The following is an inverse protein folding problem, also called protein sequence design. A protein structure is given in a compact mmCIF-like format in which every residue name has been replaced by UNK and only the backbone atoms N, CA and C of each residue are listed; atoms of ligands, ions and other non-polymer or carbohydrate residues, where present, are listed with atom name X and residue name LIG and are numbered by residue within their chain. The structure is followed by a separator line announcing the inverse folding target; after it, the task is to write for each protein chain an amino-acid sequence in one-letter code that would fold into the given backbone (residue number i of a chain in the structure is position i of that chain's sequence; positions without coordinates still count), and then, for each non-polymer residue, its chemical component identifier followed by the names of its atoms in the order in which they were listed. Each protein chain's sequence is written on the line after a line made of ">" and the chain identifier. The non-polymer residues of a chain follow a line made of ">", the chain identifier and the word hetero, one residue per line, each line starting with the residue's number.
data_IF_059728408341
#
_entry.id   IF_059728408341
#
_cell.length_a   1.000
_cell.length_b   1.000
_cell.length_c   1.000
_cell.angle_alpha   90.00
_cell.angle_beta   90.00
_cell.angle_gamma   90.00
#
_symmetry.space_group_name_H-M   'P 1'
#
loop_
_entity.id
_entity.type
_entity.pdbx_description
1 polymer ?
#
# COMPACT_ATOMS: atom_id res chain seq x y z
N UNK A 1 -12.53 23.16 8.40
CA UNK A 1 -11.01 22.04 8.43
C UNK A 1 -9.76 22.88 7.84
N UNK A 2 -9.50 23.92 6.97
CA UNK A 2 -8.00 24.90 6.80
C UNK A 2 -8.34 25.43 8.17
N UNK A 3 -8.90 25.97 8.37
CA UNK A 3 -8.56 26.98 9.85
C UNK A 3 -8.02 26.21 11.15
N UNK A 4 -7.83 25.16 11.27
CA UNK A 4 -7.43 24.09 12.31
C UNK A 4 -6.28 23.76 11.69
N UNK A 5 -5.92 23.58 10.79
CA UNK A 5 -4.53 23.23 9.95
C UNK A 5 -3.86 24.35 10.33
N UNK A 6 -4.16 25.82 10.17
CA UNK A 6 -3.18 26.93 9.75
C UNK A 6 -3.31 26.94 11.42
N UNK A 7 -3.95 26.76 12.44
CA UNK A 7 -4.04 27.15 14.02
C UNK A 7 -2.83 25.81 14.66
N UNK A 8 -2.99 24.54 14.09
CA UNK A 8 -1.71 23.90 14.03
C UNK A 8 -0.47 23.96 13.55
N UNK A 9 -0.03 24.02 12.22
CA UNK A 9 0.59 23.74 11.82
C UNK A 9 1.21 25.22 10.98
N UNK A 10 0.36 26.37 11.33
CA UNK A 10 0.83 27.72 10.64
C UNK A 10 0.64 27.75 8.97
N UNK A 11 0.24 26.61 8.47
CA UNK A 11 -0.50 26.99 6.88
C UNK A 11 -1.03 25.32 6.94
N UNK A 12 -1.44 25.18 5.55
CA UNK A 12 -2.58 23.72 5.03
C UNK A 12 -1.42 23.35 4.54
N UNK A 13 -1.00 21.67 5.32
CA UNK A 13 0.01 21.19 4.74
C UNK A 13 -0.58 20.04 3.14
N UNK A 14 0.21 19.86 2.17
CA UNK A 14 -0.28 19.35 1.17
C UNK A 14 -0.44 17.85 1.74
N UNK A 15 0.13 17.45 2.56
CA UNK A 15 -0.44 16.00 3.23
C UNK A 15 -0.27 16.11 4.55
N UNK A 16 -0.84 15.07 5.61
CA UNK A 16 -1.05 14.79 6.83
C UNK A 16 -0.78 13.37 6.95
N UNK A 17 0.09 13.44 7.46
CA UNK A 17 0.24 11.61 8.20
C UNK A 17 -0.11 11.45 9.41
N UNK A 18 -1.04 10.49 9.79
CA UNK A 18 -1.32 10.86 11.39
C UNK A 18 -1.06 9.20 12.00
N UNK A 19 -0.05 8.92 12.91
CA UNK A 19 0.01 7.74 13.74
C UNK A 19 -0.73 7.66 14.97
N UNK A 20 -0.65 6.34 14.94
CA UNK A 20 -1.71 6.03 16.61
C UNK A 20 -0.34 6.10 17.07
N UNK A 21 -0.41 7.32 18.30
CA UNK A 21 0.51 7.07 19.28
C UNK A 21 0.73 6.46 20.67
N UNK A 22 -0.34 5.57 20.46
CA UNK A 22 -0.51 4.20 21.87
C UNK A 22 0.59 3.30 21.33
N UNK A 23 0.21 2.86 19.79
CA UNK A 23 1.24 2.17 19.13
C UNK A 23 2.66 2.75 19.19
N UNK A 24 2.63 4.08 18.75
CA UNK A 24 4.41 4.39 19.06
C UNK A 24 5.19 4.94 19.76
N UNK A 25 4.23 4.45 21.32
CA UNK A 25 4.82 4.69 22.19
C UNK A 25 5.77 3.36 23.14
N UNK A 26 5.42 2.36 22.04
CA UNK A 26 5.64 0.97 22.59
C UNK A 26 6.22 0.05 21.49
N UNK A 27 5.86 0.36 20.39
CA UNK A 27 6.72 -0.44 18.94
C UNK A 27 8.31 0.02 19.38
N UNK A 28 9.22 -0.93 18.63
CA UNK A 28 10.98 -0.74 18.56
C UNK A 28 10.71 0.49 17.01
N UNK A 29 12.02 0.65 17.37
CA UNK A 29 12.33 1.64 16.36
C UNK A 29 12.51 1.22 15.22
N UNK A 30 12.68 0.01 14.94
CA UNK A 30 12.32 -0.44 13.39
C UNK A 30 11.00 -0.47 13.29
N UNK A 31 9.64 -1.30 13.86
CA UNK A 31 8.54 -1.08 13.64
C UNK A 31 7.95 0.28 13.52
N UNK A 32 8.79 1.83 14.20
CA UNK A 32 8.54 2.63 14.10
C UNK A 32 8.73 3.48 12.68
N UNK A 33 10.61 2.94 12.02
CA UNK A 33 10.37 3.35 10.86
C UNK A 33 9.74 2.62 9.72
N UNK A 34 9.50 1.80 10.08
CA UNK A 34 8.81 0.64 8.82
C UNK A 34 7.05 1.38 8.71
N UNK A 35 6.09 2.01 10.08
CA UNK A 35 5.36 2.49 9.81
C UNK A 35 5.41 3.65 9.13
N UNK A 36 6.19 4.66 9.57
CA UNK A 36 6.90 5.90 8.51
C UNK A 36 6.63 5.82 7.59
N UNK A 37 7.48 4.88 6.97
CA UNK A 37 7.61 4.75 5.89
C UNK A 37 6.42 3.86 5.02
N UNK A 38 5.72 3.05 5.52
CA UNK A 38 4.39 3.08 4.88
C UNK A 38 3.78 3.81 4.57
N UNK A 39 3.36 4.75 5.20
CA UNK A 39 2.20 5.91 5.23
C UNK A 39 2.69 6.92 4.26
N UNK A 40 4.14 6.88 4.24
CA UNK A 40 5.04 7.59 3.10
C UNK A 40 4.84 7.10 1.87
N UNK A 41 4.69 6.11 1.01
CA UNK A 41 4.41 5.29 0.42
C UNK A 41 2.96 5.62 -0.36
N UNK A 42 1.88 5.68 0.76
CA UNK A 42 0.82 6.16 -0.03
C UNK A 42 0.99 7.81 -0.46
N UNK A 43 2.05 8.38 -0.39
CA UNK A 43 2.25 10.15 -1.47
C UNK A 43 2.67 9.81 -2.44
N UNK A 44 2.45 9.45 -3.73
CA UNK A 44 2.85 9.58 -5.10
C UNK A 44 2.40 10.55 -6.24
N UNK A 45 3.81 10.48 -7.06
CA UNK A 45 2.78 11.54 -7.67
C UNK A 45 2.15 11.15 -9.11
N UNK A 46 0.98 12.40 -9.22
CA UNK A 46 0.22 11.81 -10.22
C UNK A 46 0.54 11.46 -11.70
N UNK A 47 -0.19 10.81 -12.43
CA UNK A 47 0.08 10.70 -13.96
C UNK A 47 -0.43 11.52 -14.76
N UNK A 48 -0.05 11.87 -15.53
CA UNK A 48 -1.13 12.32 -16.36
C UNK A 48 -2.08 11.30 -17.45
N UNK A 49 -2.56 12.13 -18.51
CA UNK A 49 -3.18 11.24 -19.40
C UNK A 49 -2.63 10.01 -20.23
N UNK A 50 -1.32 10.48 -20.24
CA UNK A 50 -0.62 9.24 -21.11
C UNK A 50 0.55 8.73 -20.12
N UNK A 51 0.07 8.24 -18.56
CA UNK A 51 0.94 7.79 -17.80
C UNK A 51 2.83 8.69 -17.12
N UNK A 52 2.88 9.85 -18.16
CA UNK A 52 4.36 10.40 -17.23
C UNK A 52 3.71 10.93 -15.95
N UNK A 53 4.78 11.14 -15.62
CA UNK A 53 4.64 12.78 -13.83
C UNK A 53 3.96 13.52 -14.37
N UNK A 54 2.80 14.08 -13.68
CA UNK A 54 2.08 15.17 -13.65
C UNK A 54 2.95 16.40 -13.38
N UNK A 55 2.79 17.74 -13.83
CA UNK A 55 3.05 18.44 -13.28
C UNK A 55 2.18 19.66 -13.12
N UNK A 56 1.83 20.69 -11.84
CA UNK A 56 1.06 22.14 -12.30
C UNK A 56 1.61 23.01 -13.45
N UNK A 57 1.51 24.13 -13.50
CA UNK A 57 1.45 25.07 -14.14
C UNK A 57 2.65 26.03 -13.68
N UNK A 58 2.83 26.02 -12.13
CA UNK A 58 3.72 26.22 -11.81
C UNK A 58 5.55 25.38 -12.04
N UNK A 59 5.40 23.96 -12.59
CA UNK A 59 6.27 23.26 -12.57
C UNK A 59 6.27 22.50 -11.41
N UNK A 60 5.68 22.39 -10.46
CA UNK A 60 5.85 21.39 -9.03
C UNK A 60 4.85 20.31 -9.50
N UNK A 61 5.22 19.01 -8.69
CA UNK A 61 4.71 17.61 -8.88
C UNK A 61 3.45 17.69 -8.40
N UNK A 62 2.11 17.08 -9.10
CA UNK A 62 0.93 16.83 -8.21
C UNK A 62 1.17 16.04 -7.64
N UNK A 63 0.76 15.78 -6.62
CA UNK A 63 0.57 15.04 -5.77
C UNK A 63 -0.51 14.12 -5.50
N UNK A 64 -0.91 13.01 -5.42
CA UNK A 64 -1.78 11.92 -5.22
C UNK A 64 -2.11 11.12 -3.96
N UNK A 65 -2.78 10.72 -3.34
CA UNK A 65 -2.89 9.04 -2.78
C UNK A 65 -2.77 7.63 -3.44
N UNK A 66 -1.66 7.35 -3.15
CA UNK A 66 -2.00 5.79 -3.79
C UNK A 66 -2.42 4.94 -2.90
N UNK A 67 -3.59 4.22 -3.31
CA UNK A 67 -4.19 3.06 -2.15
C UNK A 67 -2.74 2.18 -2.08
N UNK A 68 -3.28 1.43 -0.72
CA UNK A 68 -2.28 0.08 -0.49
C UNK A 68 -1.79 -0.62 -1.88
N UNK A 69 -0.29 -0.77 -2.42
CA UNK A 69 0.05 -1.43 -3.54
C UNK A 69 0.89 -2.26 -3.05
N UNK A 70 0.70 -4.37 -3.80
CA UNK A 70 1.86 -4.71 -3.27
C UNK A 70 3.18 -4.38 -3.39
N UNK A 71 3.31 -2.95 -3.95
CA UNK A 71 4.79 -2.83 -3.97
C UNK A 71 5.68 -1.94 -2.93
N UNK A 72 4.45 -1.38 -2.28
CA UNK A 72 4.70 -0.93 -1.14
C UNK A 72 5.11 -1.92 0.19
N UNK A 73 4.47 -2.94 0.38
CA UNK A 73 4.55 -3.98 1.14
C UNK A 73 6.02 -4.52 0.84
N UNK A 74 6.71 -4.95 -0.73
CA UNK A 74 7.69 -5.10 -0.59
C UNK A 74 8.81 -4.15 -0.42
N UNK A 75 8.70 -2.66 -0.37
CA UNK A 75 10.09 -1.93 0.13
C UNK A 75 10.22 -2.41 1.52
N UNK A 76 8.94 -1.99 2.53
CA UNK A 76 9.04 -2.72 3.97
C UNK A 76 9.63 -3.68 4.43
N UNK A 77 9.19 -4.66 3.62
CA UNK A 77 9.47 -6.49 3.81
C UNK A 77 11.08 -6.10 3.30
N UNK A 78 11.50 -5.71 2.20
CA UNK A 78 12.96 -5.70 2.46
C UNK A 78 13.89 -5.24 2.87
N UNK A 79 13.73 -3.74 3.94
CA UNK A 79 13.96 -3.25 4.45
C UNK A 79 14.18 -3.72 6.04
N UNK A 80 12.89 -4.00 6.30
CA UNK A 80 12.53 -4.49 7.70
C UNK A 80 12.07 -5.47 8.53
N UNK A 81 11.94 -6.50 7.45
CA UNK A 81 11.70 -7.91 7.13
C UNK A 81 10.17 -8.23 7.02
N UNK A 82 9.57 -9.10 7.28
CA UNK A 82 8.15 -9.62 6.81
C UNK A 82 7.97 -9.65 8.62
N UNK A 83 6.20 -9.08 8.67
CA UNK A 83 5.67 -8.73 9.60
C UNK A 83 4.78 -10.10 9.76
N UNK A 84 4.30 -10.41 10.78
CA UNK A 84 3.60 -12.10 11.12
C UNK A 84 2.76 -12.06 10.25
N UNK A 85 1.86 -11.29 9.89
CA UNK A 85 0.61 -11.01 8.74
C UNK A 85 1.51 -11.30 7.47
N UNK A 86 2.41 -10.98 6.54
CA UNK A 86 3.44 -11.14 5.48
C UNK A 86 3.92 -12.44 5.88
N UNK A 87 4.02 -12.45 6.80
CA UNK A 87 4.99 -14.26 6.82
C UNK A 87 3.95 -14.97 6.60
N UNK A 88 2.53 -15.23 7.06
CA UNK A 88 1.27 -15.89 7.13
C UNK A 88 1.03 -16.25 5.33
N UNK A 89 0.93 -14.90 4.74
CA UNK A 89 0.92 -14.71 3.30
C UNK A 89 1.96 -15.37 2.76
N UNK A 90 3.38 -15.26 3.43
CA UNK A 90 4.25 -16.10 2.54
C UNK A 90 3.86 -17.48 2.33
N UNK A 91 3.92 -17.95 3.58
CA UNK A 91 3.60 -19.47 4.20
C UNK A 91 2.88 -20.10 3.19
N UNK A 92 1.57 -19.30 3.50
CA UNK A 92 -0.16 -19.33 2.56
C UNK A 92 0.34 -19.77 0.98
N UNK A 93 1.14 -18.74 0.64
CA UNK A 93 1.91 -18.63 -1.37
C UNK A 93 2.87 -20.09 -1.02
N UNK A 94 3.58 -19.99 -0.05
CA UNK A 94 4.71 -21.39 -0.63
C UNK A 94 3.90 -22.74 -0.34
N UNK A 95 2.89 -22.93 -0.37
CA UNK A 95 2.10 -24.26 -0.24
C UNK A 95 0.89 -24.43 -1.47
N UNK A 96 0.77 -25.89 -1.77
CA UNK A 96 -0.44 -25.77 -2.93
C UNK A 96 -1.46 -25.23 -2.39
N UNK A 97 -2.22 -24.55 -3.30
CA UNK A 97 -3.49 -23.98 -3.37
C UNK A 97 -4.57 -24.79 -2.85
N UNK A 98 -5.22 -24.82 -2.11
CA UNK A 98 -6.29 -25.83 -1.43
C UNK A 98 -7.18 -26.07 -2.43
N UNK A 99 -8.13 -25.13 -3.33
CA UNK A 99 -8.34 -25.12 -3.90
C UNK A 99 -7.85 -24.61 -5.53
N UNK A 100 -7.17 -25.75 -5.90
CA UNK A 100 -6.74 -25.81 -7.48
C UNK A 100 -7.99 -25.09 -8.70
N UNK A 101 -7.10 -25.07 -9.89
CA UNK A 101 -7.63 -24.31 -10.71
C UNK A 101 -9.10 -25.49 -11.69
N UNK A 102 -8.54 -26.61 -11.85
CA UNK A 102 -9.18 -28.08 -12.07
C UNK A 102 -10.20 -27.62 -11.22
N UNK A 103 -10.44 -28.27 -10.01
CA UNK A 103 -11.28 -27.90 -8.96
C UNK A 103 -12.23 -27.01 -9.16
N UNK A 104 -11.50 -25.62 -9.70
CA UNK A 104 -13.25 -24.93 -9.79
C UNK A 104 -13.51 -25.15 -11.51
N UNK A 105 -12.78 -25.67 -12.21
CA UNK A 105 -13.54 -26.46 -13.99
C UNK A 105 -14.41 -27.51 -13.90
N UNK A 106 -14.27 -28.20 -12.68
CA UNK A 106 -15.18 -29.03 -12.28
C UNK A 106 -16.63 -28.94 -12.04
N UNK A 107 -16.78 -27.90 -10.90
CA UNK A 107 -17.34 -27.25 -10.03
C UNK A 107 -18.44 -26.14 -10.92
N UNK A 108 -17.80 -25.75 -11.86
CA UNK A 108 -18.33 -24.86 -12.81
C UNK A 108 -19.79 -25.75 -13.66
N UNK A 109 -19.03 -26.75 -13.94
CA UNK A 109 -19.58 -28.07 -14.92
C UNK A 109 -20.04 -27.64 -16.48
N UNK A 110 -19.78 -26.53 -16.73
CA UNK A 110 -19.25 -25.94 -18.14
C UNK A 110 -18.12 -25.63 -18.59
N UNK A 111 -17.26 -24.99 -18.13
CA UNK A 111 -15.60 -24.63 -17.81
C UNK A 111 -15.03 -25.94 -18.31
N UNK A 112 -15.32 -27.41 -18.41
CA UNK A 112 -14.57 -28.33 -18.93
C UNK A 112 -15.09 -28.78 -20.29
N UNK A 113 -16.05 -28.22 -20.70
CA UNK A 113 -16.74 -28.37 -22.63
C UNK A 113 -15.86 -27.50 -23.00
N UNK A 114 -14.67 -26.76 -23.00
CA UNK A 114 -14.06 -25.92 -23.66
C UNK A 114 -13.26 -26.07 -24.21
N UNK A 115 -12.32 -27.62 -23.26
CA UNK A 115 -11.44 -28.26 -23.01
C UNK A 115 -11.16 -29.24 -24.32
N UNK A 116 -12.21 -29.85 -24.76
CA UNK A 116 -13.08 -30.69 -25.50
C UNK A 116 -12.93 -30.19 -27.10
#
# INVERSE_FOLDING_TARGET
>A
MEQQMYGWFGEVPKFIITLAGDYCSQCTDAEFCALVEHELYHIAQAADEFGAPKFNKEGQPVLTMRGHDVEEFVGVVRRYGASVEVQELVDAASMPAEVSKINIARSCGTCMMKLA
#
